data_IF_381614394194
#
_entry.id   IF_381614394194
#
_cell.length_a   1.000
_cell.length_b   1.000
_cell.length_c   1.000
_cell.angle_alpha   90.00
_cell.angle_beta   90.00
_cell.angle_gamma   90.00
#
_symmetry.space_group_name_H-M   'P 1'
#
loop_
_entity.id
_entity.type
_entity.pdbx_description
1 polymer ?
#
# COMPACT_ATOMS: atom_id res chain seq x y z
N UNK A 1 -12.01 -9.74 -18.03
CA UNK A 1 -10.79 -9.40 -16.51
C UNK A 1 -9.89 -7.86 -17.13
N UNK A 2 -9.57 -7.10 -16.74
CA UNK A 2 -8.58 -6.09 -16.63
C UNK A 2 -7.83 -5.88 -16.82
N UNK A 3 -6.81 -5.47 -17.76
CA UNK A 3 -5.19 -5.96 -18.17
C UNK A 3 -4.33 -5.74 -16.81
N UNK A 4 -4.71 -5.81 -15.92
CA UNK A 4 -3.63 -5.73 -14.60
C UNK A 4 -2.45 -4.47 -14.78
N UNK A 5 -2.17 -4.14 -13.64
CA UNK A 5 -1.07 -2.91 -13.33
C UNK A 5 0.35 -3.38 -14.12
N UNK A 6 0.81 -4.50 -13.97
CA UNK A 6 2.07 -4.85 -14.76
C UNK A 6 2.18 -5.18 -16.03
N UNK A 7 0.98 -5.00 -16.83
CA UNK A 7 0.71 -5.49 -18.18
C UNK A 7 0.25 -3.48 -18.35
N UNK A 8 -0.60 -2.70 -18.25
CA UNK A 8 -0.58 -1.15 -18.56
C UNK A 8 0.11 -0.29 -18.28
N UNK A 9 1.17 -0.52 -17.10
CA UNK A 9 2.27 0.20 -16.59
C UNK A 9 3.75 -0.63 -16.87
N UNK A 10 3.78 -1.42 -17.92
CA UNK A 10 4.85 -1.97 -17.71
C UNK A 10 5.99 -0.93 -17.82
N UNK A 11 6.40 -0.42 -18.54
CA UNK A 11 7.19 0.37 -18.71
C UNK A 11 7.63 1.29 -17.96
N UNK A 12 6.90 2.15 -16.69
CA UNK A 12 7.06 2.96 -15.69
C UNK A 12 7.17 1.75 -14.43
N UNK A 13 7.23 0.25 -14.70
CA UNK A 13 7.57 -0.74 -13.54
C UNK A 13 8.89 -1.10 -13.56
N UNK A 14 9.54 -1.70 -13.04
CA UNK A 14 10.52 -2.95 -13.22
C UNK A 14 10.30 -4.01 -13.41
N UNK A 15 9.84 -3.83 -14.37
CA UNK A 15 9.39 -5.68 -15.01
C UNK A 15 10.61 -5.58 -16.46
N UNK A 16 10.40 -6.39 -16.86
CA UNK A 16 11.66 -6.71 -17.61
C UNK A 16 10.93 -8.08 -18.40
N UNK A 17 12.14 -8.50 -20.12
CA UNK A 17 11.49 -9.95 -20.55
C UNK A 17 11.24 -11.23 -19.50
N UNK A 18 11.52 -11.37 -18.04
CA UNK A 18 11.69 -12.53 -17.45
C UNK A 18 10.79 -12.01 -16.32
N UNK A 19 9.98 -11.00 -16.36
CA UNK A 19 9.25 -10.76 -15.40
C UNK A 19 7.54 -11.63 -15.43
N UNK A 20 7.01 -12.09 -15.05
CA UNK A 20 6.09 -12.80 -15.10
C UNK A 20 4.73 -11.84 -15.36
N UNK A 21 3.97 -11.60 -16.38
CA UNK A 21 2.81 -10.91 -16.00
C UNK A 21 1.39 -11.29 -15.23
N UNK A 22 1.65 -11.07 -14.54
CA UNK A 22 0.45 -11.87 -13.78
C UNK A 22 -0.99 -10.71 -13.49
N UNK A 23 -2.12 -10.98 -13.30
CA UNK A 23 -3.29 -10.53 -12.58
C UNK A 23 -4.24 -10.94 -11.68
N UNK A 24 -4.90 -10.35 -10.69
CA UNK A 24 -6.43 -10.93 -10.51
C UNK A 24 -7.27 -9.49 -10.86
N UNK A 25 -6.89 -8.52 -12.00
CA UNK A 25 -7.44 -7.41 -12.27
C UNK A 25 -7.68 -6.17 -10.95
N UNK A 26 -6.46 -6.38 -10.65
CA UNK A 26 -5.70 -5.11 -9.80
C UNK A 26 -6.07 -3.70 -10.63
N UNK A 27 -5.82 -2.95 -9.68
CA UNK A 27 -5.76 -1.07 -10.28
C UNK A 27 -7.12 -1.07 -11.15
N UNK A 28 -7.20 -0.36 -12.37
CA UNK A 28 -8.34 -0.01 -13.05
C UNK A 28 -9.47 0.22 -12.11
N UNK A 29 -9.62 0.69 -10.92
CA UNK A 29 -10.52 1.42 -9.65
C UNK A 29 -11.19 2.38 -10.22
N UNK A 30 -12.63 2.37 -9.43
CA UNK A 30 -13.08 3.49 -10.22
C UNK A 30 -12.89 4.82 -9.32
N UNK A 31 -13.13 6.10 -10.10
CA UNK A 31 -12.82 7.39 -9.42
C UNK A 31 -14.17 7.66 -9.13
N UNK A 32 -15.12 7.74 -8.69
CA UNK A 32 -16.12 8.25 -8.62
C UNK A 32 -16.48 9.94 -7.97
N UNK A 33 -17.48 10.71 -8.71
CA UNK A 33 -17.47 11.94 -7.96
C UNK A 33 -18.48 11.94 -7.13
N UNK A 34 -18.35 13.01 -6.32
CA UNK A 34 -18.98 13.33 -5.13
C UNK A 34 -20.39 14.05 -5.78
N UNK A 35 -21.33 13.44 -5.49
CA UNK A 35 -22.63 13.92 -5.90
C UNK A 35 -22.93 15.22 -4.70
N UNK A 36 -22.96 14.75 -3.71
CA UNK A 36 -23.59 15.79 -2.23
C UNK A 36 -22.26 16.45 -1.55
N UNK A 37 -21.79 16.04 -1.03
CA UNK A 37 -20.52 16.06 -0.26
C UNK A 37 -19.40 17.26 -0.99
N UNK A 38 -19.10 17.08 -2.32
CA UNK A 38 -18.39 17.97 -2.97
C UNK A 38 -19.33 19.31 -2.88
N UNK A 39 -20.36 19.31 -3.57
CA UNK A 39 -20.66 20.54 -3.22
C UNK A 39 -21.03 21.28 -2.23
N UNK A 40 -21.41 20.44 -1.20
CA UNK A 40 -21.41 20.67 0.73
C UNK A 40 -20.48 21.58 1.27
N UNK A 41 -19.09 21.21 0.64
CA UNK A 41 -18.16 21.36 1.30
C UNK A 41 -17.57 22.83 0.38
N UNK A 42 -18.40 23.00 -0.94
CA UNK A 42 -17.62 24.15 -1.94
C UNK A 42 -16.58 23.51 -2.65
N UNK A 43 -16.65 22.37 -2.62
CA UNK A 43 -15.41 21.40 -3.26
C UNK A 43 -16.56 20.76 -4.39
N UNK A 44 -16.98 21.16 -5.49
CA UNK A 44 -17.60 20.25 -6.70
C UNK A 44 -17.21 19.32 -7.57
N UNK A 45 -15.97 19.16 -7.56
CA UNK A 45 -14.60 18.06 -8.08
C UNK A 45 -14.13 17.49 -7.00
N UNK A 46 -14.98 17.25 -6.02
CA UNK A 46 -14.35 16.08 -4.95
C UNK A 46 -14.48 14.67 -5.69
N UNK A 47 -13.64 13.49 -6.15
CA UNK A 47 -13.33 12.52 -5.88
C UNK A 47 -13.03 11.49 -5.09
N UNK A 48 -13.54 9.84 -5.40
CA UNK A 48 -13.22 9.02 -4.42
C UNK A 48 -12.49 7.96 -5.29
N UNK A 49 -10.82 7.34 -5.15
CA UNK A 49 -10.92 6.70 -5.93
C UNK A 49 -10.96 5.28 -5.07
N UNK A 50 -11.73 4.50 -5.60
CA UNK A 50 -12.83 3.00 -4.64
C UNK A 50 -11.21 2.07 -4.83
N UNK A 51 -10.65 2.05 -4.06
CA UNK A 51 -9.09 0.87 -3.72
C UNK A 51 -9.89 0.20 -3.43
N UNK A 52 -11.21 -0.26 -2.44
CA UNK A 52 -11.85 -1.48 -1.93
C UNK A 52 -12.29 -2.45 -2.95
N UNK A 53 -12.08 -1.77 -4.35
CA UNK A 53 -12.89 -2.76 -5.70
C UNK A 53 -11.81 -3.81 -5.96
N UNK A 54 -10.20 -3.25 -5.46
CA UNK A 54 -9.43 -4.58 -5.83
C UNK A 54 -9.16 -5.63 -5.49
N UNK A 55 -8.86 -7.00 -6.14
CA UNK A 55 -9.58 -7.89 -5.97
C UNK A 55 -9.71 -8.87 -4.40
N UNK A 56 -8.40 -7.93 -3.41
CA UNK A 56 -8.68 -8.17 -2.13
C UNK A 56 -9.71 -7.79 -1.23
N UNK A 57 -9.98 -6.44 -1.96
CA UNK A 57 -10.72 -5.45 -1.04
C UNK A 57 -9.58 -3.92 -0.63
N UNK A 58 -8.31 -4.16 -1.30
CA UNK A 58 -7.45 -3.12 -0.55
C UNK A 58 -6.50 -2.93 -1.85
N UNK A 59 -6.11 -1.32 -1.88
CA UNK A 59 -5.24 -0.93 -2.60
C UNK A 59 -3.35 -1.79 -2.63
N UNK A 60 -3.46 -2.71 -1.23
CA UNK A 60 -2.38 -3.56 -1.45
C UNK A 60 -2.38 -4.36 -2.39
N UNK A 61 -2.96 -5.05 -3.37
CA UNK A 61 -3.04 -5.68 -4.74
C UNK A 61 -2.30 -4.87 -5.54
N UNK A 62 -2.35 -3.39 -5.81
CA UNK A 62 -1.17 -2.61 -6.76
C UNK A 62 0.03 -3.38 -6.21
N UNK A 63 0.33 -2.97 -5.05
CA UNK A 63 2.05 -3.09 -5.09
C UNK A 63 2.18 -4.95 -4.52
N UNK A 64 1.20 -5.61 -4.53
CA UNK A 64 1.49 -7.15 -4.08
C UNK A 64 1.86 -7.64 -5.28
N UNK A 65 1.21 -7.44 -6.60
CA UNK A 65 1.43 -8.20 -8.12
C UNK A 65 2.79 -7.68 -8.22
N UNK A 66 3.16 -6.53 -8.24
CA UNK A 66 4.54 -6.25 -8.64
C UNK A 66 5.37 -7.17 -7.55
N UNK A 67 5.21 -7.01 -6.70
CA UNK A 67 6.17 -7.76 -5.30
C UNK A 67 6.11 -9.31 -5.95
N UNK A 68 5.19 -9.94 -5.94
CA UNK A 68 4.99 -11.45 -6.38
C UNK A 68 5.53 -11.70 -8.02
N UNK A 69 5.45 -10.85 -8.74
CA UNK A 69 6.26 -11.12 -9.75
C UNK A 69 7.53 -11.00 -9.99
N UNK A 70 7.76 -10.03 -9.11
CA UNK A 70 9.70 -9.81 -8.85
C UNK A 70 9.92 -10.95 -8.16
N UNK A 71 9.12 -11.66 -6.92
CA UNK A 71 9.47 -12.84 -6.44
C UNK A 71 9.83 -14.17 -7.23
N UNK A 72 8.90 -13.33 -8.41
CA UNK A 72 9.05 -15.27 -9.01
C UNK A 72 10.18 -15.47 -10.23
N UNK A 73 9.75 -13.73 -10.75
CA UNK A 73 11.37 -13.62 -11.53
C UNK A 73 12.52 -13.93 -10.92
N UNK A 74 12.61 -13.89 -9.81
CA UNK A 74 13.69 -14.60 -8.66
C UNK A 74 13.79 -15.35 -8.23
N UNK A 75 13.19 -16.34 -8.57
CA UNK A 75 13.02 -18.12 -8.46
C UNK A 75 12.83 -18.22 -6.63
N UNK A 76 12.09 -17.09 -6.09
CA UNK A 76 11.36 -16.96 -3.98
C UNK A 76 10.54 -18.41 -4.53
N UNK A 77 10.73 -19.24 -3.52
CA UNK A 77 10.11 -20.71 -3.05
C UNK A 77 8.63 -20.06 -2.68
N UNK A 78 8.95 -18.84 -1.96
CA UNK A 78 7.31 -18.01 -1.41
C UNK A 78 7.49 -16.65 -1.02
N UNK A 79 6.44 -15.82 -0.13
CA UNK A 79 6.60 -14.75 0.54
C UNK A 79 6.41 -14.79 1.97
N UNK A 80 6.76 -14.07 2.29
CA UNK A 80 6.81 -14.12 3.99
C UNK A 80 6.56 -11.99 4.21
N UNK A 81 5.55 -12.06 5.35
CA UNK A 81 4.95 -10.48 5.85
C UNK A 81 4.50 -10.90 7.30
N UNK A 82 5.24 -9.71 8.04
CA UNK A 82 4.47 -9.45 9.08
C UNK A 82 3.59 -8.34 9.40
N UNK A 83 1.99 -8.92 9.06
CA UNK A 83 0.83 -8.01 8.96
C UNK A 83 -0.16 -9.34 9.08
N UNK A 84 -1.59 -8.43 9.80
CA UNK A 84 -2.82 -8.68 10.36
C UNK A 84 -3.82 -8.33 10.05
N UNK A 85 -3.83 -8.07 8.78
CA UNK A 85 -4.79 -6.98 8.14
C UNK A 85 -4.56 -7.43 6.39
N UNK A 86 -4.70 -6.06 5.56
CA UNK A 86 -4.78 -6.02 4.39
C UNK A 86 -3.73 -6.24 3.40
N UNK A 87 -2.65 -6.82 4.32
CA UNK A 87 -0.96 -6.96 3.92
C UNK A 87 -1.22 -8.26 3.26
N UNK A 88 -1.34 -9.20 4.44
CA UNK A 88 -1.40 -10.46 4.31
C UNK A 88 -2.42 -11.09 3.92
N UNK A 89 -3.60 -10.53 3.78
CA UNK A 89 -4.95 -10.99 2.64
C UNK A 89 -4.44 -10.96 1.04
N UNK A 90 -3.91 -9.96 0.81
CA UNK A 90 -3.43 -9.21 -0.66
C UNK A 90 -1.71 -10.58 -1.15
N UNK A 91 -1.11 -10.69 0.30
CA UNK A 91 -0.16 -11.60 0.07
C UNK A 91 -0.26 -12.70 -0.27
N UNK A 92 -1.56 -13.60 0.63
CA UNK A 92 -1.86 -14.74 0.62
C UNK A 92 -2.74 -15.11 -1.03
N UNK A 93 -3.30 -14.20 -1.52
CA UNK A 93 -4.59 -14.42 -2.54
C UNK A 93 -3.31 -14.60 -3.67
N UNK A 94 -2.47 -13.61 -3.47
CA UNK A 94 -1.86 -13.50 -5.14
C UNK A 94 -0.42 -14.59 -5.14
N UNK A 95 -0.12 -15.32 -3.61
CA UNK A 95 0.73 -16.60 -3.78
C UNK A 95 0.15 -17.28 -4.06
N UNK A 96 -1.68 -17.74 -3.42
CA UNK A 96 -2.23 -18.68 -3.42
C UNK A 96 -2.32 -18.83 -5.50
N UNK A 97 -2.65 -17.49 -5.72
CA UNK A 97 -3.18 -17.34 -7.42
C UNK A 97 -1.55 -17.87 -8.21
N UNK A 98 -0.33 -17.90 -7.82
CA UNK A 98 0.56 -17.80 -8.56
C UNK A 98 1.34 -19.58 -7.94
N UNK A 99 0.65 -20.21 -7.29
CA UNK A 99 0.95 -21.12 -6.77
C UNK A 99 2.43 -21.43 -5.97
N UNK A 100 2.46 -19.95 -4.82
CA UNK A 100 3.50 -19.69 -4.11
C UNK A 100 3.23 -20.07 -2.62
N UNK A 101 4.08 -20.28 -1.70
CA UNK A 101 3.65 -20.41 -0.41
C UNK A 101 3.63 -19.14 0.23
N UNK A 102 2.82 -19.11 0.99
CA UNK A 102 2.76 -17.41 1.68
C UNK A 102 2.60 -17.76 3.59
N UNK A 103 3.42 -17.62 4.23
CA UNK A 103 3.48 -17.17 5.21
C UNK A 103 3.23 -15.84 6.15
N UNK A 104 2.64 -15.89 7.18
CA UNK A 104 1.87 -14.67 7.82
C UNK A 104 2.50 -14.90 9.42
N UNK A 105 3.66 -13.54 9.62
CA UNK A 105 4.46 -13.40 11.01
C UNK A 105 3.60 -12.97 11.87
N UNK A 106 3.28 -13.70 13.04
CA UNK A 106 2.31 -12.30 13.87
C UNK A 106 2.78 -13.12 15.43
N UNK A 107 2.56 -11.73 16.14
CA UNK A 107 2.88 -11.74 17.52
C UNK A 107 1.51 -12.54 18.21
N UNK A 108 2.08 -13.57 19.26
CA UNK A 108 1.20 -14.31 20.10
C UNK A 108 -0.04 -13.12 20.93
N UNK A 109 -1.12 -13.44 20.88
CA UNK A 109 -2.14 -13.04 21.84
C UNK A 109 -2.66 -11.99 21.05
N UNK A 110 -2.08 -10.86 20.10
CA UNK A 110 -2.71 -9.61 19.86
C UNK A 110 -3.63 -9.90 18.57
N UNK A 111 -4.36 -10.89 17.88
CA UNK A 111 -5.04 -10.79 16.65
C UNK A 111 -6.39 -11.66 16.82
N UNK A 112 -6.70 -10.69 16.40
CA UNK A 112 -8.74 -11.15 16.22
C UNK A 112 -8.69 -11.73 14.56
N UNK A 113 -9.08 -13.27 15.12
CA UNK A 113 -9.16 -14.26 14.01
C UNK A 113 -9.80 -13.50 12.69
N UNK A 114 -10.83 -12.66 12.81
CA UNK A 114 -11.69 -12.27 11.68
C UNK A 114 -10.70 -11.72 11.02
N UNK A 115 -9.55 -10.99 11.77
CA UNK A 115 -8.81 -9.83 10.48
C UNK A 115 -7.65 -11.21 9.71
N UNK A 116 -7.57 -12.17 10.08
CA UNK A 116 -6.74 -13.52 9.49
C UNK A 116 -7.34 -14.22 8.32
N UNK A 117 -9.06 -14.14 8.51
CA UNK A 117 -9.97 -15.03 8.06
C UNK A 117 -9.57 -15.30 6.53
N UNK A 118 -9.62 -13.98 5.99
CA UNK A 118 -9.10 -13.62 4.39
C UNK A 118 -8.01 -14.76 4.01
N UNK A 119 -6.80 -13.97 4.64
CA UNK A 119 -5.59 -14.86 4.41
C UNK A 119 -5.70 -16.42 4.69
N UNK A 120 -6.21 -16.70 5.45
CA UNK A 120 -5.95 -18.02 6.28
C UNK A 120 -6.71 -19.06 5.04
N UNK A 121 -8.06 -18.06 3.92
CA UNK A 121 -9.40 -18.50 3.39
C UNK A 121 -8.32 -18.94 2.02
N UNK A 122 -6.92 -18.08 1.78
CA UNK A 122 -6.57 -18.30 0.72
C UNK A 122 -5.69 -19.44 1.02
N UNK A 123 -5.25 -19.67 1.78
CA UNK A 123 -3.84 -20.62 2.04
C UNK A 123 -2.83 -20.14 2.98
N UNK A 124 -2.83 -19.19 3.26
CA UNK A 124 -1.78 -18.70 4.40
C UNK A 124 -0.92 -19.46 5.35
N UNK A 125 -0.09 -19.63 5.67
CA UNK A 125 0.37 -20.13 6.86
C UNK A 125 0.65 -19.07 8.03
N UNK A 126 -0.12 -19.67 8.99
CA UNK A 126 -0.24 -18.34 10.64
C UNK A 126 1.32 -18.92 11.19
N UNK A 127 2.01 -18.01 11.29
CA UNK A 127 3.40 -18.46 12.50
C UNK A 127 3.02 -17.35 13.60
N UNK A 128 2.82 -18.19 14.74
CA UNK A 128 2.65 -17.29 15.77
C UNK A 128 4.06 -17.26 16.72
N UNK A 129 4.85 -16.15 16.60
CA UNK A 129 5.75 -15.55 17.73
C UNK A 129 5.61 -15.51 18.75
N UNK A 130 5.99 -15.86 20.15
CA UNK A 130 6.48 -15.30 20.85
C UNK A 130 7.47 -14.13 21.07
N UNK A 131 6.55 -12.72 21.27
CA UNK A 131 7.34 -11.40 20.90
C UNK A 131 6.33 -10.48 20.59
N UNK A 132 6.54 -9.33 20.12
CA UNK A 132 5.81 -7.92 19.81
C UNK A 132 5.88 -7.94 18.05
N UNK A 133 5.30 -6.95 17.33
CA UNK A 133 5.24 -7.02 15.98
C UNK A 133 7.08 -6.62 15.40
N UNK A 134 8.18 -5.39 16.21
CA UNK A 134 9.01 -5.54 15.82
C UNK A 134 9.84 -6.76 16.04
N UNK A 135 10.21 -7.72 16.83
CA UNK A 135 10.29 -8.69 16.99
C UNK A 135 10.36 -9.91 15.70
N UNK A 136 8.38 -9.92 15.37
CA UNK A 136 8.23 -10.93 14.69
C UNK A 136 8.65 -10.20 13.43
N UNK A 137 9.15 -8.77 12.68
CA UNK A 137 9.61 -8.25 12.10
C UNK A 137 11.09 -7.95 11.71
N UNK A 138 11.78 -8.23 12.94
CA UNK A 138 13.07 -8.61 12.49
C UNK A 138 13.71 -9.87 12.27
N UNK A 139 12.91 -10.75 12.79
CA UNK A 139 12.83 -12.17 12.93
C UNK A 139 12.34 -12.85 11.17
N UNK A 140 11.52 -12.25 10.99
CA UNK A 140 11.07 -12.14 8.89
C UNK A 140 11.96 -11.67 8.15
N UNK A 141 12.55 -10.60 8.70
CA UNK A 141 14.33 -9.54 7.66
C UNK A 141 15.25 -11.18 7.29
N UNK A 142 15.27 -11.30 9.04
CA UNK A 142 16.54 -12.45 9.22
C UNK A 142 16.46 -13.97 8.58
N UNK A 143 15.30 -13.83 8.58
CA UNK A 143 15.03 -15.29 7.93
C UNK A 143 14.83 -15.07 6.46
N UNK A 144 14.61 -13.67 5.73
CA UNK A 144 14.40 -13.75 4.42
C UNK A 144 15.78 -13.64 3.75
N UNK A 145 16.57 -13.16 4.98
CA UNK A 145 18.32 -12.68 4.09
C UNK A 145 18.85 -13.97 3.60
N UNK A 146 18.53 -14.99 4.64
CA UNK A 146 19.08 -16.55 4.30
C UNK A 146 18.61 -17.32 3.69
N UNK A 147 17.17 -17.10 2.99
CA UNK A 147 16.33 -17.88 2.40
C UNK A 147 16.01 -17.38 1.40
N UNK A 148 15.19 -18.46 -0.15
CA UNK A 148 14.64 -18.21 -0.99
C UNK A 148 13.46 -17.70 -1.02
N UNK A 149 13.30 -17.05 0.33
CA UNK A 149 11.83 -16.57 0.23
C UNK A 149 11.74 -14.71 0.23
N UNK A 150 10.61 -14.28 -0.43
CA UNK A 150 10.27 -12.49 -0.25
C UNK A 150 9.85 -12.11 0.91
N UNK A 151 10.48 -10.90 1.08
CA UNK A 151 10.03 -10.07 1.94
C UNK A 151 9.07 -9.15 1.64
N UNK A 152 7.85 -9.52 1.59
CA UNK A 152 6.96 -8.45 0.92
C UNK A 152 5.77 -7.16 1.60
N UNK A 153 6.56 -7.34 2.74
CA UNK A 153 5.92 -5.90 3.64
C UNK A 153 6.38 -4.24 3.29
N UNK A 154 5.94 -3.30 3.47
CA UNK A 154 5.82 -2.43 3.35
C UNK A 154 6.98 -2.05 3.12
N UNK A 155 7.96 -2.30 3.18
CA UNK A 155 10.11 -2.04 2.98
C UNK A 155 10.25 -2.80 1.52
N UNK A 156 9.67 -3.59 1.22
CA UNK A 156 9.87 -3.99 -0.12
C UNK A 156 9.78 -3.11 -1.21
N UNK A 157 10.53 -2.10 -1.77
CA UNK A 157 10.47 -1.63 -2.95
C UNK A 157 9.40 -1.92 -4.21
N UNK A 158 9.52 -2.93 -4.66
CA UNK A 158 8.25 -3.21 -5.83
C UNK A 158 6.72 -3.15 -5.23
N UNK A 159 6.69 -3.22 -3.44
CA UNK A 159 5.13 -2.45 -2.97
C UNK A 159 5.00 -0.98 -3.33
N UNK A 160 6.18 -0.05 -3.09
CA UNK A 160 5.83 1.07 -3.87
C UNK A 160 5.56 1.49 -5.07
N UNK A 161 6.68 0.84 -5.74
CA UNK A 161 6.26 1.03 -7.41
C UNK A 161 5.21 0.26 -8.28
N UNK A 162 4.31 -0.64 -7.61
CA UNK A 162 3.01 -0.88 -8.08
C UNK A 162 2.10 0.00 -7.34
N UNK A 163 2.06 0.28 -6.15
CA UNK A 163 1.38 1.37 -5.67
C UNK A 163 1.13 2.60 -6.14
N UNK A 164 2.40 3.38 -7.05
CA UNK A 164 2.31 4.50 -7.65
C UNK A 164 1.56 4.76 -9.08
N UNK A 165 1.39 3.63 -9.34
CA UNK A 165 0.18 3.26 -10.51
C UNK A 165 -1.12 3.86 -10.29
N UNK A 166 -1.71 3.97 -9.23
CA UNK A 166 -3.01 4.61 -8.60
C UNK A 166 -2.82 6.05 -9.32
N UNK A 167 -1.68 6.57 -8.64
CA UNK A 167 -1.88 8.33 -9.11
C UNK A 167 -1.71 8.30 -10.37
N UNK A 168 -0.95 7.55 -11.86
CA UNK A 168 -1.08 7.24 -12.88
C UNK A 168 -2.37 7.27 -13.31
N UNK A 169 -3.32 6.47 -12.44
CA UNK A 169 -4.87 6.06 -13.14
C UNK A 169 -5.31 7.29 -12.64
N UNK A 170 -5.14 8.01 -12.08
CA UNK A 170 -6.17 9.46 -11.48
C UNK A 170 -5.79 10.25 -12.44
N UNK A 171 -4.20 10.46 -13.12
CA UNK A 171 -4.41 11.55 -13.83
C UNK A 171 -4.83 11.01 -15.07
N UNK A 172 -4.80 9.62 -15.22
CA UNK A 172 -5.12 9.11 -16.77
C UNK A 172 -7.14 9.50 -16.90
N UNK A 173 -7.39 9.62 -16.09
CA UNK A 173 -8.84 9.69 -15.91
C UNK A 173 -9.22 11.80 -15.73
N UNK A 174 -8.64 11.96 -14.82
CA UNK A 174 -8.90 13.32 -14.84
C UNK A 174 -8.31 14.73 -15.85
N UNK A 175 -7.21 13.40 -16.71
CA UNK A 175 -6.31 14.32 -17.67
C UNK A 175 -5.25 14.93 -17.39
N UNK A 176 -5.52 15.30 -16.28
CA UNK A 176 -3.80 15.94 -15.60
C UNK A 176 -4.03 15.56 -14.05
N UNK A 177 -3.07 16.03 -12.77
CA UNK A 177 -3.06 15.43 -11.78
C UNK A 177 -4.26 16.30 -11.04
N UNK A 178 -5.07 16.13 -9.87
CA UNK A 178 -5.60 16.92 -8.99
C UNK A 178 -5.02 18.07 -8.28
N UNK A 179 -5.75 19.34 -8.00
CA UNK A 179 -5.28 20.60 -7.12
C UNK A 179 -4.74 19.78 -5.79
N UNK A 180 -5.32 18.98 -5.12
CA UNK A 180 -5.79 18.43 -4.11
C UNK A 180 -5.27 16.61 -3.96
N UNK A 181 -4.37 15.74 -3.34
CA UNK A 181 -4.64 14.52 -3.24
C UNK A 181 -4.67 14.21 -1.42
N UNK A 182 -6.57 13.76 -1.33
CA UNK A 182 -6.37 13.63 0.29
C UNK A 182 -6.15 11.59 0.79
N UNK A 183 -4.96 11.19 1.79
CA UNK A 183 -5.37 10.05 2.03
C UNK A 183 -4.94 9.74 3.53
N UNK A 184 -5.63 8.33 3.68
CA UNK A 184 -4.86 7.98 5.30
C UNK A 184 -3.60 7.88 5.05
N UNK A 185 -2.87 8.32 6.26
CA UNK A 185 -1.31 7.75 6.47
C UNK A 185 -1.20 6.69 7.89
N UNK A 186 -0.43 5.08 7.38
CA UNK A 186 -0.39 4.32 8.10
C UNK A 186 1.24 4.27 8.11
N UNK A 187 1.07 3.18 7.99
CA UNK A 187 2.99 3.19 7.69
C UNK A 187 3.37 4.02 6.54
N UNK A 188 2.76 5.17 6.25
CA UNK A 188 3.38 5.73 5.15
C UNK A 188 3.82 5.41 3.82
N UNK A 189 4.19 4.18 3.35
CA UNK A 189 3.97 3.50 1.89
C UNK A 189 3.34 4.30 1.04
N UNK A 190 1.81 4.60 1.09
CA UNK A 190 1.15 5.13 0.38
C UNK A 190 0.88 6.31 -0.17
N UNK A 191 1.21 7.33 0.73
CA UNK A 191 1.60 8.53 0.25
C UNK A 191 2.77 8.54 -0.11
N UNK A 192 3.83 8.13 0.12
CA UNK A 192 4.86 8.22 -0.87
C UNK A 192 4.82 7.44 -2.11
N UNK A 193 3.84 6.47 -2.54
CA UNK A 193 3.42 5.80 -3.97
C UNK A 193 3.15 6.75 -4.66
N UNK A 194 2.52 7.71 -4.19
CA UNK A 194 1.29 8.38 -4.73
C UNK A 194 2.25 9.62 -5.08
N UNK A 195 2.90 9.88 -4.09
CA UNK A 195 4.02 11.49 -4.62
C UNK A 195 4.55 11.06 -6.02
N UNK A 196 5.40 9.64 -5.57
CA UNK A 196 6.51 9.49 -6.62
C UNK A 196 5.61 9.06 -8.13
N UNK A 197 4.45 8.47 -8.10
CA UNK A 197 4.06 8.66 -9.13
C UNK A 197 3.20 9.75 -9.55
N UNK A 198 2.73 11.04 -9.06
CA UNK A 198 2.75 12.19 -9.57
C UNK A 198 3.71 12.64 -10.37
N UNK A 199 4.57 12.70 -9.60
CA UNK A 199 6.31 13.57 -9.76
C UNK A 199 6.51 12.99 -11.58
N UNK A 200 6.94 11.21 -11.54
CA UNK A 200 7.02 10.42 -12.61
C UNK A 200 6.30 11.16 -13.83
N UNK A 201 5.17 11.23 -13.82
CA UNK A 201 4.20 11.40 -14.56
C UNK A 201 4.26 12.93 -14.69
N UNK A 202 4.66 14.19 -14.21
CA UNK A 202 5.06 15.61 -14.30
C UNK A 202 6.63 15.55 -15.04
N UNK A 203 7.47 14.29 -15.08
CA UNK A 203 8.35 14.27 -15.52
C UNK A 203 8.44 14.14 -17.10
N UNK A 204 7.56 13.12 -17.08
CA UNK A 204 7.16 12.78 -18.67
C UNK A 204 5.77 13.62 -19.55
N UNK A 205 5.93 14.96 -19.13
CA UNK A 205 4.53 15.73 -19.94
C UNK A 205 3.30 15.38 -19.65
N UNK A 206 3.63 14.01 -18.81
CA UNK A 206 1.83 13.79 -18.61
C UNK A 206 0.96 14.14 -17.64
N UNK A 207 1.62 15.07 -17.17
CA UNK A 207 0.40 16.34 -16.00
C UNK A 207 1.39 17.20 -15.86
N UNK A 208 0.56 18.36 -15.92
CA UNK A 208 1.00 19.71 -16.48
C UNK A 208 1.13 20.24 -14.65
N UNK A 209 0.69 19.95 -14.05
CA UNK A 209 0.95 20.44 -12.43
C UNK A 209 1.34 18.94 -11.59
N UNK A 210 1.59 19.65 -10.03
CA UNK A 210 1.63 18.74 -9.04
C UNK A 210 0.63 19.18 -8.41
N UNK A 211 0.03 17.75 -7.57
CA UNK A 211 -1.06 18.02 -6.26
C UNK A 211 -0.45 18.51 -5.08
N UNK A 212 -0.84 19.19 -4.26
CA UNK A 212 -0.58 18.89 -2.63
C UNK A 212 -1.19 17.46 -2.20
N UNK A 213 -0.20 16.92 -1.41
CA UNK A 213 -0.20 15.70 -0.86
C UNK A 213 -0.92 16.24 0.90
N UNK A 214 -1.97 15.48 0.65
CA UNK A 214 -2.87 15.61 2.37
C UNK A 214 -2.97 14.08 3.32
N UNK A 215 -2.27 14.35 3.91
CA UNK A 215 -2.42 13.07 4.94
C UNK A 215 -2.50 13.30 5.84
N UNK A 216 -3.78 12.35 6.71
CA UNK A 216 -3.63 12.01 7.71
C UNK A 216 -3.90 10.86 8.45
N UNK A 217 -3.39 11.20 9.41
CA UNK A 217 -3.38 9.85 10.76
C UNK A 217 -4.49 10.09 11.63
N UNK A 218 -5.13 9.35 12.48
CA UNK A 218 -5.88 9.37 13.43
C UNK A 218 -4.77 9.44 14.58
N UNK A 219 -5.56 11.11 15.59
CA UNK A 219 -5.04 11.87 16.39
C UNK A 219 -4.57 10.71 17.71
N UNK A 220 -4.69 9.33 17.69
CA UNK A 220 -4.01 8.67 18.97
C UNK A 220 -2.91 7.64 18.09
N UNK A 221 -2.42 7.84 17.47
CA UNK A 221 -1.97 7.06 16.34
C UNK A 221 -1.32 7.86 15.54
N UNK A 222 -0.80 8.98 15.74
CA UNK A 222 -0.10 10.69 14.66
C UNK A 222 1.00 10.82 14.79
N UNK A 223 2.47 9.28 15.39
CA UNK A 223 3.50 9.62 14.75
C UNK A 223 4.61 11.02 14.04
N UNK A 224 4.12 10.75 12.64
CA UNK A 224 4.57 12.12 12.08
C UNK A 224 3.70 13.38 12.24
N UNK A 225 3.05 13.56 12.73
CA UNK A 225 2.28 15.10 13.65
C UNK A 225 2.92 15.36 14.39
N UNK A 226 3.04 14.62 15.13
CA UNK A 226 4.12 14.33 16.65
C UNK A 226 5.40 14.50 16.58
N UNK A 227 6.22 14.27 15.57
CA UNK A 227 7.57 14.38 15.44
C UNK A 227 8.22 13.31 15.93
N UNK A 228 7.39 12.38 16.53
CA UNK A 228 8.07 11.26 17.35
C UNK A 228 7.16 9.72 17.14
N UNK A 229 8.03 9.07 17.33
CA UNK A 229 7.34 7.68 18.01
C UNK A 229 5.92 7.40 18.36
N UNK A 230 5.16 6.93 18.36
CA UNK A 230 3.82 6.61 19.81
C UNK A 230 4.03 5.20 19.85
N UNK A 231 4.61 5.04 21.66
CA UNK A 231 4.66 3.20 21.64
C UNK A 231 3.45 2.72 21.68
N UNK A 232 2.42 3.16 22.10
CA UNK A 232 0.84 2.38 22.11
C UNK A 232 -0.35 3.15 21.68
N UNK A 233 -0.35 2.94 19.96
CA UNK A 233 -0.86 3.81 19.04
C UNK A 233 -2.48 3.11 19.62
N UNK A 234 -3.50 4.31 19.48
CA UNK A 234 -4.42 3.84 19.70
C UNK A 234 -6.09 4.52 18.36
N UNK A 235 -6.53 3.55 17.86
CA UNK A 235 -7.53 4.50 16.96
C UNK A 235 -8.60 2.98 17.13
N UNK A 236 -9.71 3.13 16.68
CA UNK A 236 -11.24 2.55 15.91
C UNK A 236 -10.38 1.77 14.00
N UNK A 237 -9.72 3.40 13.86
CA UNK A 237 -9.22 2.60 12.32
C UNK A 237 -7.37 1.90 12.11
N UNK A 238 -8.08 0.65 12.41
CA UNK A 238 -7.41 -0.39 12.99
C UNK A 238 -5.92 -0.84 11.57
N UNK A 239 -6.28 -0.14 10.30
CA UNK A 239 -5.55 -0.34 8.99
C UNK A 239 -4.35 0.92 9.22
N UNK A 240 -4.44 1.89 10.16
CA UNK A 240 -3.66 3.31 10.38
C UNK A 240 -3.23 3.65 11.80
N UNK A 241 -3.73 2.08 12.64
CA UNK A 241 -2.87 2.18 13.93
C UNK A 241 -1.02 2.02 13.97
N UNK A 242 -0.36 2.69 13.63
CA UNK A 242 0.57 2.79 13.74
C UNK A 242 1.52 3.69 14.14
N UNK A 243 2.65 3.13 14.87
CA UNK A 243 3.38 4.38 16.31
C UNK A 243 4.60 4.56 15.82
N UNK A 244 5.31 4.02 14.68
CA UNK A 244 6.20 4.16 13.81
C UNK A 244 6.14 3.75 12.43
N UNK A 245 6.12 4.76 11.59
CA UNK A 245 5.75 4.45 10.33
C UNK A 245 7.25 4.07 9.26
N UNK A 246 7.31 2.89 9.10
CA UNK A 246 8.56 2.70 8.13
C UNK A 246 9.06 3.60 7.07
N UNK A 247 8.18 3.95 6.34
CA UNK A 247 8.11 5.14 5.29
C UNK A 247 8.29 6.50 5.80
N UNK A 248 8.35 7.20 7.09
CA UNK A 248 8.48 8.05 7.46
C UNK A 248 9.20 8.85 7.11
N UNK A 249 10.22 8.98 6.50
CA UNK A 249 11.00 10.23 6.22
C UNK A 249 10.57 10.55 4.48
N UNK A 250 9.76 9.62 3.59
CA UNK A 250 9.73 9.91 2.50
C UNK A 250 8.33 10.57 2.39
N UNK A 251 7.56 10.19 3.33
CA UNK A 251 6.32 11.03 3.89
C UNK A 251 6.18 12.37 4.12
N UNK A 252 7.32 12.54 4.78
CA UNK A 252 7.78 13.68 4.71
C UNK A 252 7.95 14.76 3.94
N UNK A 253 9.26 14.02 3.07
CA UNK A 253 9.82 14.41 1.90
C UNK A 253 8.39 14.84 0.97
N UNK A 254 7.35 14.21 0.76
CA UNK A 254 6.30 13.98 -0.02
C UNK A 254 5.46 15.20 0.02
N UNK A 255 5.05 15.22 1.41
CA UNK A 255 4.71 16.46 2.57
C UNK A 255 5.21 17.65 1.79
N UNK A 256 6.47 17.57 2.27
CA UNK A 256 7.46 19.11 1.61
C UNK A 256 7.36 19.63 0.20
N UNK A 257 7.56 18.45 -0.14
CA UNK A 257 7.62 19.27 -2.01
C UNK A 257 6.57 19.14 -2.80
N UNK A 258 5.34 18.61 -1.99
CA UNK A 258 4.45 18.91 -3.17
C UNK A 258 3.76 20.35 -2.28
N UNK A 259 4.06 20.82 -0.90
CA UNK A 259 3.62 21.96 -0.32
C UNK A 259 2.69 21.23 0.55
N UNK A 260 2.21 20.02 0.68
CA UNK A 260 0.67 19.83 1.60
C UNK A 260 1.57 19.57 3.05
N UNK A 261 0.19 18.73 3.52
CA UNK A 261 0.29 18.89 4.76
C UNK A 261 0.23 17.27 5.27
N UNK A 262 0.46 16.66 6.53
CA UNK A 262 0.02 15.76 6.86
C UNK A 262 -0.15 15.90 8.30
N UNK A 263 -1.74 15.72 8.79
CA UNK A 263 -1.96 16.23 9.84
C UNK A 263 -3.20 15.12 10.55
N UNK A 264 -3.28 15.70 11.93
CA UNK A 264 -4.30 14.11 12.63
C UNK A 264 -5.95 14.85 12.85
N UNK A 265 -6.68 13.77 12.80
CA UNK A 265 -7.97 13.94 13.21
C UNK A 265 -8.60 13.18 13.95
N UNK A 266 -9.60 13.47 14.84
CA UNK A 266 -9.97 13.44 15.42
C UNK A 266 -11.12 12.61 15.73
N UNK A 267 -11.41 11.20 16.80
CA UNK A 267 -12.85 11.16 17.22
C UNK A 267 -12.99 11.90 18.00
#
# INVERSE_FOLDING_TARGET
MGTGVLERYRDLLPVNEETPIISMGEGDTPLVRSRHLGPELGCPDLFFKLEGCNPTGSFKDRGMVVAIAKAMEENSVGVMCASTGNTSASAAAYSAYCGLAAWVLIPKGEVALGKLAQAMAYGARILLVDGNFDAALALVREFTDNNPITLVNSVNPHRIEGQKTAAFEVSDILGDAPDYLFIPVGNAGNITAYWRGFVEYHQLGQNDTLPKMMGFQAAGAAPIVLGKPVAFPQTIASAIRIGNPASWKQAERARDQSGGTIDSVYR
#
